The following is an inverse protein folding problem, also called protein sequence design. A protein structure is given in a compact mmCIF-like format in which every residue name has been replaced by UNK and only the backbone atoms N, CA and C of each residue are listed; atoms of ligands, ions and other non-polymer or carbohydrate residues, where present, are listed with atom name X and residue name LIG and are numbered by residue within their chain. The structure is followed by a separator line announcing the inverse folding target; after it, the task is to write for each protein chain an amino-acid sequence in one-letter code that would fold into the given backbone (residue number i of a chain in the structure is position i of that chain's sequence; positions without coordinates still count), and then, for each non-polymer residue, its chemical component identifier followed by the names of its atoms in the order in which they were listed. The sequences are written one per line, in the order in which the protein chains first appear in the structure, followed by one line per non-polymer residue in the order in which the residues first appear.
data_IF_302321532475
#
_entry.id   IF_302321532475
#
_cell.length_a   1.000
_cell.length_b   1.000
_cell.length_c   1.000
_cell.angle_alpha   90.00
_cell.angle_beta   90.00
_cell.angle_gamma   90.00
#
_symmetry.space_group_name_H-M   'P 1'
#
loop_
_entity.id
_entity.type
_entity.pdbx_description
1 polymer ?
#
# COMPACT_ATOMS: atom_id res chain seq x y z
N UNK A 1 -54.53 32.87 56.69
CA UNK A 1 -53.47 31.60 56.20
C UNK A 1 -52.59 31.85 55.12
N UNK A 2 -51.66 31.26 55.83
CA UNK A 2 -50.02 31.30 55.14
C UNK A 2 -50.19 30.99 53.73
N UNK A 3 -49.36 31.53 52.76
CA UNK A 3 -49.30 30.82 51.42
C UNK A 3 -47.50 30.31 51.32
N UNK A 4 -47.27 28.81 50.78
CA UNK A 4 -46.06 28.08 50.95
C UNK A 4 -45.44 28.69 50.06
N UNK A 5 -43.81 29.01 51.00
CA UNK A 5 -42.62 28.92 49.89
C UNK A 5 -41.81 27.91 49.94
N UNK A 6 -41.54 27.65 48.40
CA UNK A 6 -41.10 26.43 47.98
C UNK A 6 -39.77 26.97 47.90
N UNK A 7 -38.61 26.41 49.07
CA UNK A 7 -37.31 26.49 48.75
C UNK A 7 -36.70 25.37 47.64
N UNK A 8 -36.30 25.96 46.67
CA UNK A 8 -35.43 24.78 45.61
C UNK A 8 -34.20 25.47 45.90
N UNK A 9 -33.62 23.56 46.71
CA UNK A 9 -32.25 23.23 46.97
C UNK A 9 -31.71 22.32 45.49
N UNK A 10 -31.14 22.95 45.44
CA UNK A 10 -30.40 22.21 44.37
C UNK A 10 -28.86 21.84 44.53
N UNK A 11 -29.15 20.24 45.22
CA UNK A 11 -27.68 19.62 45.20
C UNK A 11 -26.73 19.10 44.25
N UNK A 12 -25.74 19.84 43.88
CA UNK A 12 -25.00 19.62 42.87
C UNK A 12 -24.67 17.72 43.23
N UNK A 13 -24.52 17.02 42.22
CA UNK A 13 -23.91 15.72 42.77
C UNK A 13 -22.04 15.95 42.96
N UNK A 14 -21.95 15.29 43.52
CA UNK A 14 -19.96 15.02 44.36
C UNK A 14 -19.80 14.32 42.66
N UNK A 15 -18.97 14.48 42.33
CA UNK A 15 -18.20 13.67 41.43
C UNK A 15 -17.53 13.22 41.95
N UNK A 16 -17.49 11.77 41.71
CA UNK A 16 -16.62 11.00 42.69
C UNK A 16 -14.96 10.60 42.46
N UNK A 17 -13.68 11.27 43.22
CA UNK A 17 -12.59 12.16 42.97
C UNK A 17 -11.61 10.75 42.67
N UNK A 18 -12.28 9.41 42.05
CA UNK A 18 -11.34 8.24 41.94
C UNK A 18 -11.65 7.76 40.37
N UNK A 19 -11.78 8.71 39.30
CA UNK A 19 -11.40 8.19 38.25
C UNK A 19 -9.89 8.43 37.80
N UNK A 20 -9.38 7.10 38.19
CA UNK A 20 -7.89 6.99 37.36
C UNK A 20 -8.04 7.26 35.85
N UNK A 21 -7.64 8.63 35.74
CA UNK A 21 -7.52 8.70 33.78
C UNK A 21 -6.15 8.18 33.80
N UNK A 22 -6.54 6.82 33.08
CA UNK A 22 -5.35 6.29 32.22
C UNK A 22 -4.93 7.22 31.21
N UNK A 23 -3.22 8.12 30.91
CA UNK A 23 -3.21 9.00 30.60
C UNK A 23 -3.09 8.39 28.98
N UNK A 24 -3.80 9.32 28.13
CA UNK A 24 -4.11 9.12 26.93
C UNK A 24 -2.83 9.32 26.41
N UNK A 25 -2.22 7.81 25.58
CA UNK A 25 -0.78 8.09 25.24
C UNK A 25 -0.88 9.12 23.63
N UNK A 26 -0.46 10.47 24.20
CA UNK A 26 -0.41 11.05 23.55
C UNK A 26 0.70 11.04 22.57
N UNK A 27 1.93 9.97 22.46
CA UNK A 27 2.79 9.72 21.94
C UNK A 27 1.65 9.56 20.03
N UNK A 28 1.54 11.13 19.60
CA UNK A 28 1.67 11.37 18.27
C UNK A 28 3.31 11.44 17.60
N UNK A 29 3.55 10.04 17.40
CA UNK A 29 4.82 10.14 16.82
C UNK A 29 4.86 11.19 15.68
N UNK A 30 5.36 11.95 15.23
CA UNK A 30 5.11 12.75 13.70
C UNK A 30 5.20 11.85 12.44
N UNK A 31 3.68 11.58 11.55
CA UNK A 31 3.50 10.98 10.45
C UNK A 31 4.82 11.10 9.56
N UNK A 32 5.87 9.96 9.60
CA UNK A 32 6.71 10.44 8.79
C UNK A 32 6.54 9.83 7.25
N UNK A 33 6.86 10.80 6.18
CA UNK A 33 6.95 10.53 4.51
C UNK A 33 8.28 10.87 4.27
N UNK A 34 8.91 10.09 3.58
CA UNK A 34 10.07 10.07 2.57
C UNK A 34 10.06 8.93 1.64
N UNK A 35 10.10 9.87 0.33
CA UNK A 35 10.06 8.86 -0.78
C UNK A 35 11.83 9.39 -1.62
N UNK A 36 12.18 8.55 -1.64
CA UNK A 36 14.16 8.62 -1.93
C UNK A 36 14.32 8.00 -3.14
N UNK A 37 13.11 7.93 -4.34
CA UNK A 37 13.54 6.99 -4.69
C UNK A 37 13.76 7.12 -6.30
N UNK A 38 13.65 7.90 -6.42
CA UNK A 38 14.54 8.64 -7.44
C UNK A 38 15.91 9.46 -7.54
N UNK A 39 16.41 8.48 -8.19
CA UNK A 39 17.91 8.40 -8.24
C UNK A 39 18.57 10.25 -8.77
N UNK A 40 19.69 10.95 -8.51
CA UNK A 40 20.30 11.87 -9.04
C UNK A 40 19.53 12.17 -10.51
N UNK A 41 19.63 13.33 -11.07
CA UNK A 41 19.98 13.72 -12.29
C UNK A 41 21.20 13.21 -12.68
N UNK A 42 20.95 12.59 -14.55
CA UNK A 42 22.06 11.77 -15.34
C UNK A 42 22.01 10.40 -15.09
N UNK A 43 21.40 9.91 -14.02
CA UNK A 43 21.16 8.45 -14.03
C UNK A 43 20.50 8.08 -15.29
N UNK A 44 21.62 6.56 -15.60
CA UNK A 44 20.89 6.02 -16.94
C UNK A 44 20.39 4.73 -16.65
N UNK A 45 19.71 4.05 -17.06
CA UNK A 45 18.49 2.81 -17.26
C UNK A 45 17.57 3.25 -15.78
N UNK A 46 16.96 4.56 -15.60
CA UNK A 46 15.92 4.43 -14.85
C UNK A 46 15.06 5.14 -15.19
N UNK A 47 14.20 5.03 -14.62
CA UNK A 47 12.47 5.55 -15.31
C UNK A 47 11.47 5.49 -14.63
N UNK A 48 10.62 6.36 -14.42
CA UNK A 48 9.92 6.45 -13.30
C UNK A 48 8.05 6.71 -13.89
N UNK A 49 7.40 6.03 -13.89
CA UNK A 49 6.34 6.53 -14.46
C UNK A 49 4.78 6.79 -13.55
N UNK A 50 3.52 7.26 -13.43
CA UNK A 50 2.77 6.99 -12.58
C UNK A 50 1.73 6.57 -13.71
N UNK A 51 0.85 5.46 -13.56
CA UNK A 51 -0.08 4.48 -14.20
C UNK A 51 -1.32 5.05 -13.49
N UNK A 52 -2.65 5.46 -13.57
CA UNK A 52 -3.76 4.94 -12.99
C UNK A 52 -4.22 3.71 -13.59
N UNK A 53 -4.50 2.36 -12.35
CA UNK A 53 -5.12 1.03 -13.01
C UNK A 53 -6.70 1.28 -12.84
N UNK A 54 -7.03 1.76 -11.49
CA UNK A 54 -8.97 1.99 -11.73
C UNK A 54 -9.43 3.73 -11.01
N UNK A 55 -10.04 4.39 -11.70
CA UNK A 55 -10.29 5.88 -11.67
C UNK A 55 -11.52 5.84 -11.45
N UNK A 56 -12.53 5.43 -10.71
CA UNK A 56 -14.15 5.56 -10.06
C UNK A 56 -14.77 4.48 -10.53
N UNK A 57 -14.31 3.32 -10.13
CA UNK A 57 -14.36 1.95 -10.90
C UNK A 57 -15.30 1.27 -9.84
N UNK A 58 -16.14 0.68 -9.92
CA UNK A 58 -17.06 -0.02 -9.23
C UNK A 58 -17.01 -1.64 -9.39
N UNK A 59 -16.98 -2.19 -7.91
CA UNK A 59 -16.99 -3.54 -8.21
C UNK A 59 -18.83 -4.07 -7.65
N UNK A 60 -19.27 -4.58 -8.08
CA UNK A 60 -20.71 -5.53 -7.86
C UNK A 60 -20.62 -7.13 -8.08
N UNK A 61 -21.14 -7.38 -7.22
CA UNK A 61 -21.63 -8.85 -7.29
C UNK A 61 -23.24 -9.29 -7.24
N UNK A 62 -23.70 -9.76 -8.34
CA UNK A 62 -25.72 -10.00 -8.08
C UNK A 62 -26.05 -9.02 -7.88
N UNK A 63 -25.43 -7.25 -8.34
CA UNK A 63 -26.73 -6.48 -8.13
C UNK A 63 -25.82 -5.96 -7.08
N UNK A 64 -25.35 -6.35 -5.88
CA UNK A 64 -24.88 -5.39 -4.79
C UNK A 64 -23.51 -4.79 -5.11
N UNK A 65 -23.53 -3.35 -4.79
CA UNK A 65 -22.34 -2.58 -5.11
C UNK A 65 -21.02 -2.93 -3.56
N UNK A 66 -20.13 -3.66 -4.19
CA UNK A 66 -19.13 -3.99 -2.90
C UNK A 66 -18.38 -2.80 -2.72
N UNK A 67 -17.50 -2.06 -3.96
CA UNK A 67 -16.29 -0.91 -3.78
C UNK A 67 -16.57 -0.29 -5.03
N UNK A 68 -16.94 1.08 -4.71
CA UNK A 68 -15.91 2.30 -5.23
C UNK A 68 -14.23 2.72 -5.28
N UNK A 69 -13.58 2.19 -6.93
CA UNK A 69 -12.49 2.07 -6.41
C UNK A 69 -11.72 3.17 -7.33
N UNK A 70 -10.83 4.01 -6.81
CA UNK A 70 -9.81 4.85 -7.17
C UNK A 70 -8.13 4.34 -7.05
N UNK A 71 -7.30 3.61 -7.60
CA UNK A 71 -5.91 3.06 -7.48
C UNK A 71 -5.05 3.25 -8.55
N UNK A 72 -3.55 4.21 -8.21
CA UNK A 72 -2.79 4.26 -8.76
C UNK A 72 -1.67 3.93 -8.42
N UNK A 73 -0.38 3.45 -9.03
CA UNK A 73 0.65 3.09 -8.62
C UNK A 73 1.60 4.63 -9.71
N UNK A 74 2.62 4.68 -8.36
CA UNK A 74 4.17 5.49 -9.17
C UNK A 74 4.68 3.91 -8.93
N UNK A 75 5.59 3.46 -10.84
CA UNK A 75 6.09 2.90 -10.95
C UNK A 75 7.76 2.89 -11.25
N UNK A 76 8.53 2.72 -10.06
CA UNK A 76 10.23 3.17 -10.45
C UNK A 76 10.96 2.03 -11.03
N UNK A 77 11.72 2.01 -12.10
CA UNK A 77 11.93 0.67 -12.76
C UNK A 77 13.91 1.17 -12.68
N UNK A 78 14.45 0.51 -12.35
CA UNK A 78 15.96 0.35 -12.33
C UNK A 78 16.69 -0.55 -12.72
N UNK A 79 17.97 -0.95 -13.97
CA UNK A 79 19.01 -1.86 -14.16
C UNK A 79 20.22 -1.36 -12.48
N UNK A 80 20.39 -2.20 -12.15
CA UNK A 80 21.59 -2.44 -11.50
C UNK A 80 22.53 -3.51 -11.37
N UNK A 81 23.97 -3.09 -11.47
CA UNK A 81 24.85 -4.14 -10.98
C UNK A 81 25.77 -4.28 -12.46
N UNK A 82 24.85 -4.51 -13.43
CA UNK A 82 25.05 -4.54 -15.32
C UNK A 82 24.44 -3.85 -15.92
N UNK A 83 24.62 -3.41 -16.80
CA UNK A 83 24.07 -2.72 -18.07
C UNK A 83 23.01 -3.68 -18.69
N UNK A 84 21.87 -3.21 -18.47
CA UNK A 84 20.81 -3.85 -19.32
C UNK A 84 20.90 -4.09 -20.66
N UNK A 85 21.70 -3.84 -21.35
CA UNK A 85 22.35 -3.70 -22.44
C UNK A 85 23.32 -4.89 -22.91
N UNK A 86 24.00 -5.40 -21.90
CA UNK A 86 25.15 -5.94 -22.18
C UNK A 86 25.07 -7.62 -22.12
N UNK A 87 25.43 -8.63 -22.96
CA UNK A 87 25.36 -10.00 -23.37
C UNK A 87 25.80 -10.27 -21.34
N UNK A 88 25.11 -11.57 -21.65
CA UNK A 88 25.46 -12.29 -20.08
C UNK A 88 24.86 -11.07 -18.60
N UNK A 89 24.07 -10.35 -18.54
CA UNK A 89 23.83 -9.60 -17.42
C UNK A 89 23.22 -9.73 -16.15
N UNK A 90 22.51 -10.97 -16.64
CA UNK A 90 22.86 -11.78 -14.86
C UNK A 90 23.61 -12.23 -14.41
N UNK A 91 24.83 -13.00 -14.98
CA UNK A 91 25.95 -13.02 -14.62
C UNK A 91 26.88 -12.34 -14.37
N UNK A 92 26.70 -11.14 -14.86
CA UNK A 92 27.64 -9.69 -14.43
C UNK A 92 27.15 -9.41 -12.83
N UNK A 93 26.09 -9.93 -12.41
CA UNK A 93 25.12 -9.46 -11.17
C UNK A 93 24.31 -8.52 -11.58
N UNK A 94 23.70 -8.50 -12.39
CA UNK A 94 22.48 -7.56 -13.33
C UNK A 94 21.34 -7.91 -12.81
N UNK A 95 20.36 -6.92 -12.21
CA UNK A 95 19.64 -6.49 -11.81
C UNK A 95 18.47 -6.06 -12.00
N UNK A 96 16.96 -5.93 -12.92
CA UNK A 96 15.90 -4.84 -12.31
C UNK A 96 15.06 -5.00 -12.06
N UNK A 97 15.25 -3.89 -10.50
CA UNK A 97 14.33 -3.14 -9.73
C UNK A 97 12.96 -3.17 -10.23
N UNK A 98 11.57 -3.25 -9.92
CA UNK A 98 10.40 -2.39 -9.95
C UNK A 98 9.77 -2.29 -8.74
N UNK A 99 9.94 -1.16 -8.25
CA UNK A 99 9.18 -0.54 -7.19
C UNK A 99 7.94 0.15 -7.41
N UNK A 100 6.72 -0.73 -6.95
CA UNK A 100 5.61 0.02 -7.06
C UNK A 100 5.12 0.57 -5.71
N UNK A 101 5.00 1.82 -5.77
CA UNK A 101 4.11 2.75 -4.93
C UNK A 101 2.69 3.09 -5.06
N UNK A 102 1.66 2.12 -4.51
CA UNK A 102 0.79 2.12 -4.22
C UNK A 102 -0.48 3.52 -3.57
N UNK A 103 -1.59 4.14 -4.22
CA UNK A 103 -2.20 4.75 -4.01
C UNK A 103 -3.48 4.87 -3.86
N UNK A 104 -4.22 5.97 -3.49
CA UNK A 104 -5.57 5.31 -3.87
C UNK A 104 -6.37 5.74 -2.62
N UNK A 105 -8.29 5.15 -3.12
CA UNK A 105 -9.39 5.44 -2.12
C UNK A 105 -9.86 4.10 -2.61
N UNK A 106 -9.97 3.70 -1.69
CA UNK A 106 -11.33 2.43 -1.89
C UNK A 106 -13.19 2.90 -1.10
N UNK A 107 -14.03 3.05 -1.73
CA UNK A 107 -15.43 3.45 -0.73
C UNK A 107 -15.94 1.79 -0.62
N UNK A 108 -16.64 1.53 0.37
CA UNK A 108 -17.40 0.26 0.34
C UNK A 108 -18.85 1.08 1.12
N UNK A 109 -19.92 0.81 0.04
CA UNK A 109 -21.15 2.14 0.55
C UNK A 109 -21.71 1.00 1.38
N UNK A 110 -21.95 -0.19 1.61
CA UNK A 110 -22.14 -1.02 2.62
C UNK A 110 -21.02 -2.62 2.73
N UNK A 111 -20.46 -2.03 3.33
CA UNK A 111 -18.86 -2.96 3.92
C UNK A 111 -19.81 -4.05 4.83
N UNK A 112 -19.45 -5.49 4.44
CA UNK A 112 -20.35 -6.56 5.27
C UNK A 112 -19.30 -7.00 6.28
N UNK A 113 -19.64 -7.04 7.52
CA UNK A 113 -18.54 -7.82 8.94
C UNK A 113 -17.85 -8.41 8.18
N UNK A 114 -16.16 -8.62 8.49
CA UNK A 114 -15.45 -9.65 8.00
C UNK A 114 -14.91 -9.98 6.42
N UNK A 115 -15.84 -8.43 5.46
CA UNK A 115 -15.49 -8.76 4.29
C UNK A 115 -13.89 -8.33 3.85
N UNK A 116 -13.40 -8.61 3.12
CA UNK A 116 -11.75 -8.16 2.83
C UNK A 116 -12.21 -7.18 1.60
N UNK A 117 -11.14 -6.18 1.69
CA UNK A 117 -10.61 -5.45 -0.02
C UNK A 117 -9.63 -5.64 -0.40
N UNK A 118 -9.47 -6.69 -1.42
CA UNK A 118 -7.96 -7.39 -1.24
C UNK A 118 -7.59 -6.85 -3.12
N UNK A 119 -6.19 -6.42 -3.20
CA UNK A 119 -5.61 -5.38 -4.19
C UNK A 119 -4.33 -6.93 -4.62
N UNK A 120 -4.41 -6.78 -5.94
CA UNK A 120 -3.24 -8.18 -5.96
C UNK A 120 -2.42 -7.19 -7.61
N UNK A 121 -1.47 -7.62 -7.35
CA UNK A 121 -0.31 -7.30 -8.96
C UNK A 121 -0.09 -8.94 -9.27
N UNK A 122 -0.35 -9.19 -10.59
CA UNK A 122 0.27 -10.50 -11.02
C UNK A 122 1.26 -10.64 -11.77
N UNK A 123 2.61 -10.94 -12.01
CA UNK A 123 3.76 -10.68 -12.53
C UNK A 123 3.95 -11.80 -13.51
N UNK A 124 4.55 -11.94 -14.79
CA UNK A 124 5.07 -13.29 -15.67
C UNK A 124 5.84 -14.27 -14.67
N UNK A 125 6.41 -14.70 -15.11
CA UNK A 125 7.27 -15.91 -14.19
C UNK A 125 8.70 -15.24 -14.16
N UNK A 126 8.94 -14.42 -15.41
CA UNK A 126 10.29 -14.03 -15.49
C UNK A 126 10.73 -12.59 -14.60
N UNK A 127 9.44 -12.30 -13.86
CA UNK A 127 9.60 -10.90 -12.52
C UNK A 127 9.03 -12.18 -11.28
N UNK A 128 9.87 -12.08 -10.23
CA UNK A 128 10.27 -12.15 -9.13
C UNK A 128 9.58 -11.21 -7.88
N UNK A 129 8.63 -11.66 -7.56
CA UNK A 129 8.15 -10.60 -5.93
C UNK A 129 8.78 -10.97 -5.09
N UNK A 130 9.27 -9.65 -4.73
CA UNK A 130 10.90 -9.75 -3.63
C UNK A 130 9.61 -9.55 -2.23
N UNK A 131 9.21 -8.30 -2.17
CA UNK A 131 8.40 -7.64 -0.80
C UNK A 131 7.34 -6.84 -1.11
N UNK A 132 6.17 -7.08 -0.05
CA UNK A 132 4.66 -6.25 -0.35
C UNK A 132 5.23 -5.53 1.63
N UNK A 133 4.40 -4.47 1.21
CA UNK A 133 4.81 -3.66 2.42
C UNK A 133 2.99 -2.96 2.59
N UNK A 134 2.52 -2.56 4.07
CA UNK A 134 3.10 -3.38 4.73
C UNK A 134 2.86 -4.84 4.85
N UNK A 135 3.35 -5.73 5.67
CA UNK A 135 2.99 -7.00 5.59
C UNK A 135 1.97 -7.31 6.52
N UNK A 136 1.38 -8.20 5.74
CA UNK A 136 -0.14 -8.96 6.92
C UNK A 136 0.51 -8.84 8.70
N UNK A 137 -0.32 -8.75 9.68
CA UNK A 137 0.13 -8.33 10.98
C UNK A 137 1.21 -7.65 11.04
N UNK A 138 1.52 -6.31 10.57
CA UNK A 138 2.72 -5.78 10.84
C UNK A 138 2.45 -4.45 11.27
N UNK A 139 1.01 -4.31 12.27
CA UNK A 139 0.09 -2.95 12.41
C UNK A 139 0.23 -3.04 13.75
N UNK A 140 0.45 -2.03 14.54
CA UNK A 140 -0.05 -2.21 15.74
C UNK A 140 -1.15 -1.80 15.95
N UNK A 141 -1.90 -1.55 17.43
CA UNK A 141 -3.37 -1.63 17.44
C UNK A 141 -3.46 -1.04 18.68
N UNK A 142 -4.04 0.57 18.68
CA UNK A 142 -4.40 1.12 20.36
C UNK A 142 -5.67 1.78 19.78
N UNK A 143 -7.09 1.05 20.87
CA UNK A 143 -8.12 1.45 20.85
C UNK A 143 -8.88 0.95 19.31
N UNK A 144 -9.18 2.05 18.49
CA UNK A 144 -10.00 2.15 17.83
C UNK A 144 -8.57 2.06 16.29
N UNK A 145 -7.66 2.66 16.77
CA UNK A 145 -6.49 3.16 15.76
C UNK A 145 -5.52 2.25 15.44
N UNK A 146 -5.34 1.55 14.03
CA UNK A 146 -4.75 0.59 13.57
C UNK A 146 -2.92 1.25 13.12
N UNK A 147 -2.06 1.18 13.56
CA UNK A 147 -0.93 2.31 13.25
C UNK A 147 -0.03 1.34 12.09
N UNK A 148 0.48 1.83 10.71
CA UNK A 148 1.52 1.21 10.18
C UNK A 148 2.44 1.72 9.70
N UNK A 149 3.78 1.65 9.38
CA UNK A 149 4.81 2.00 8.72
C UNK A 149 5.27 1.12 7.66
N UNK A 150 5.72 1.55 6.81
CA UNK A 150 6.21 1.57 5.39
C UNK A 150 7.66 1.80 5.85
N UNK A 151 8.81 1.00 5.79
CA UNK A 151 10.38 1.38 5.79
C UNK A 151 10.98 0.49 5.04
N UNK A 152 10.87 1.05 3.71
CA UNK A 152 12.05 -0.14 2.52
C UNK A 152 12.84 1.01 2.07
N UNK A 153 14.21 0.46 2.09
CA UNK A 153 15.57 0.40 2.19
C UNK A 153 16.25 -0.41 1.15
N UNK A 154 16.86 -0.17 -0.06
CA UNK A 154 17.57 -0.68 -0.68
C UNK A 154 18.76 0.03 -1.73
N UNK A 155 20.02 -0.47 -1.04
CA UNK A 155 21.40 0.12 -1.79
C UNK A 155 21.72 -0.84 -2.95
N UNK A 156 21.47 0.22 -4.14
CA UNK A 156 21.77 -0.25 -5.87
C UNK A 156 23.02 0.26 -6.55
N UNK A 157 23.50 -0.36 -7.20
CA UNK A 157 24.55 0.01 -7.95
C UNK A 157 23.90 0.27 -9.47
N UNK A 158 24.14 2.03 -9.56
CA UNK A 158 23.55 2.33 -10.58
C UNK A 158 24.26 2.80 -11.32
N UNK A 159 24.26 3.73 -13.02
CA UNK A 159 25.14 4.17 -13.88
C UNK A 159 24.63 5.34 -14.53
N UNK A 160 25.47 6.37 -14.75
CA UNK A 160 25.86 7.85 -14.93
C UNK A 160 26.57 7.85 -16.46
N UNK A 161 26.30 9.14 -17.19
CA UNK A 161 27.17 9.43 -18.08
C UNK A 161 26.90 8.35 -19.02
N UNK A 162 25.68 7.97 -19.52
CA UNK A 162 25.06 6.79 -21.11
C UNK A 162 26.29 5.86 -20.23
N UNK A 163 25.72 5.14 -18.74
CA UNK A 163 26.36 3.57 -18.31
C UNK A 163 28.04 3.74 -18.45
N UNK A 164 29.05 4.48 -18.74
CA UNK A 164 29.99 4.52 -18.90
C UNK A 164 30.77 5.11 -16.70
N UNK A 165 30.09 5.10 -16.17
CA UNK A 165 30.69 5.57 -14.74
C UNK A 165 29.50 4.79 -13.87
N UNK A 166 29.66 4.20 -13.08
CA UNK A 166 28.73 3.50 -11.76
C UNK A 166 28.72 4.74 -10.23
N UNK A 167 28.01 4.55 -9.89
CA UNK A 167 27.41 4.90 -8.47
C UNK A 167 26.57 4.01 -7.81
N UNK A 168 26.54 4.66 -6.54
CA UNK A 168 25.94 3.89 -5.06
C UNK A 168 24.47 5.32 -4.78
N UNK A 169 23.28 4.27 -5.10
CA UNK A 169 22.29 4.80 -4.70
C UNK A 169 21.40 4.21 -3.93
N UNK A 170 20.88 4.21 -2.70
CA UNK A 170 20.08 4.16 -1.59
C UNK A 170 18.46 4.56 -1.77
N UNK A 171 17.89 4.39 -2.61
CA UNK A 171 16.33 3.86 -2.33
C UNK A 171 15.55 3.73 -0.92
N UNK A 172 15.04 4.78 -1.09
CA UNK A 172 14.17 4.75 0.23
C UNK A 172 13.12 4.94 0.26
N UNK A 173 11.81 4.20 0.73
CA UNK A 173 10.74 4.68 1.40
C UNK A 173 9.90 4.82 2.44
N UNK A 174 9.78 5.76 3.16
CA UNK A 174 8.75 5.79 4.24
C UNK A 174 7.81 6.06 4.27
N UNK A 175 6.91 5.76 5.10
CA UNK A 175 5.01 6.73 5.13
C UNK A 175 4.96 5.68 5.91
N UNK A 176 4.43 6.63 7.24
CA UNK A 176 3.55 6.01 8.42
C UNK A 176 2.29 6.10 8.00
N UNK A 177 1.24 5.88 8.41
CA UNK A 177 -0.18 5.62 8.55
C UNK A 177 -1.08 4.77 9.64
N UNK A 178 -2.36 5.64 10.00
CA UNK A 178 -3.20 5.00 10.89
C UNK A 178 -4.19 4.43 10.27
N UNK A 179 -5.12 3.54 10.25
CA UNK A 179 -6.83 3.11 9.72
C UNK A 179 -7.56 3.23 10.61
N UNK A 180 -8.81 2.85 10.99
CA UNK A 180 -9.14 3.37 12.15
C UNK A 180 -10.30 1.66 11.84
N UNK A 181 -9.79 1.14 12.99
CA UNK A 181 -10.65 -0.40 12.77
C UNK A 181 -10.53 -1.50 11.54
N UNK A 182 -8.94 -1.32 11.18
CA UNK A 182 -9.07 -2.02 10.38
C UNK A 182 -7.49 -2.26 9.63
N UNK A 183 -7.78 -3.63 9.29
CA UNK A 183 -6.33 -4.34 9.28
C UNK A 183 -6.09 -4.32 8.23
N UNK A 184 -4.94 -3.80 8.08
CA UNK A 184 -4.07 -3.63 6.40
C UNK A 184 -3.31 -5.35 6.69
N UNK A 185 -3.81 -5.93 5.14
CA UNK A 185 -3.03 -6.96 5.24
C UNK A 185 -1.95 -6.94 3.86
N UNK A 186 -0.78 -7.76 3.95
CA UNK A 186 0.40 -7.83 2.05
C UNK A 186 0.77 -9.21 2.69
N UNK A 187 0.90 -9.69 1.56
CA UNK A 187 1.84 -11.01 1.26
C UNK A 187 2.28 -10.93 -0.03
N UNK A 188 3.36 -12.32 -0.24
CA UNK A 188 4.08 -12.01 -1.25
C UNK A 188 3.65 -13.73 -1.67
N UNK A 189 3.08 -13.60 -3.19
CA UNK A 189 2.77 -14.99 -3.66
C UNK A 189 4.26 -15.61 -4.59
N UNK A 190 3.67 -16.53 -5.59
CA UNK A 190 4.81 -17.05 -6.40
C UNK A 190 4.12 -15.91 -7.71
N UNK A 191 3.76 -15.87 -7.82
CA UNK A 191 3.22 -15.35 -8.80
C UNK A 191 2.80 -13.59 -8.88
N UNK A 192 3.02 -13.27 -7.94
CA UNK A 192 2.90 -11.66 -7.48
C UNK A 192 2.88 -11.33 -6.20
N UNK A 193 2.06 -9.94 -5.71
CA UNK A 193 1.93 -9.73 -4.55
C UNK A 193 -0.16 -9.38 -3.96
N UNK A 194 -0.42 -9.51 -2.90
CA UNK A 194 -1.67 -9.16 -2.21
C UNK A 194 -1.55 -8.82 -1.70
N UNK A 195 -2.13 -7.50 -1.02
CA UNK A 195 -2.80 -6.47 -0.08
C UNK A 195 -3.99 -6.15 -0.21
N UNK A 196 -4.29 -5.57 1.11
CA UNK A 196 -5.62 -4.98 1.16
C UNK A 196 -6.13 -4.59 2.37
N UNK A 197 -7.15 -4.51 2.88
CA UNK A 197 -7.68 -4.10 4.10
C UNK A 197 -8.97 -5.19 4.39
N UNK A 198 -8.83 -5.16 5.95
CA UNK A 198 -9.75 -6.57 6.26
C UNK A 198 -10.67 -5.67 7.92
N UNK A 199 -11.58 -4.88 7.45
CA UNK A 199 -12.10 -3.88 8.03
C UNK A 199 -13.10 -4.45 9.64
N UNK A 200 -12.93 -4.25 10.51
CA UNK A 200 -13.13 -4.67 11.71
C UNK A 200 -14.44 -3.77 12.06
N UNK A 201 -15.65 -4.35 11.45
CA UNK A 201 -16.90 -3.75 11.63
C UNK A 201 -17.63 -4.52 12.26
N UNK A 202 -18.45 -3.93 13.61
CA UNK A 202 -19.56 -4.37 14.13
C UNK A 202 -20.72 -4.40 13.52
N UNK A 203 -21.17 -3.91 12.23
CA UNK A 203 -22.32 -4.04 11.64
C UNK A 203 -22.09 -3.29 10.12
N UNK A 204 -23.06 -3.63 9.26
CA UNK A 204 -23.41 -3.07 8.22
C UNK A 204 -22.81 -1.18 8.01
N UNK A 205 -21.70 -1.05 7.37
CA UNK A 205 -21.59 0.00 7.57
C UNK A 205 -20.75 0.87 6.19
N UNK A 206 -21.45 1.84 5.99
CA UNK A 206 -19.81 2.43 5.06
C UNK A 206 -18.76 3.22 4.94
N UNK A 207 -17.68 2.40 4.54
CA UNK A 207 -16.18 2.29 5.22
C UNK A 207 -15.26 2.84 3.66
N UNK A 208 -14.73 3.63 4.12
CA UNK A 208 -14.13 4.61 3.27
C UNK A 208 -12.54 4.06 3.60
N UNK A 209 -11.50 3.95 2.57
CA UNK A 209 -10.26 3.53 3.42
C UNK A 209 -8.94 4.02 2.08
N UNK A 210 -7.99 4.93 2.70
CA UNK A 210 -6.72 5.28 1.50
C UNK A 210 -6.28 3.81 1.37
N UNK A 211 -5.68 3.39 0.34
CA UNK A 211 -4.84 2.54 -0.40
C UNK A 211 -3.37 2.96 -0.40
N UNK A 212 -2.57 2.42 0.57
CA UNK A 212 -1.29 2.79 0.45
C UNK A 212 -0.42 1.30 0.86
N UNK A 213 0.54 1.40 0.06
CA UNK A 213 1.56 0.30 -0.03
C UNK A 213 2.08 0.46 -0.93
N UNK A 214 3.48 -0.06 -1.26
CA UNK A 214 4.78 -0.78 -1.65
C UNK A 214 4.83 -2.04 -2.22
N UNK A 215 5.43 -2.50 -3.21
CA UNK A 215 5.69 -3.73 -3.61
C UNK A 215 6.82 -3.70 -4.75
N UNK A 216 8.02 -4.48 -4.42
CA UNK A 216 8.79 -4.64 -4.99
C UNK A 216 9.00 -6.05 -5.81
N UNK A 217 9.71 -6.02 -6.75
CA UNK A 217 9.75 -7.06 -7.66
C UNK A 217 11.30 -6.80 -8.60
N UNK A 218 12.10 -8.16 -8.86
CA UNK A 218 12.85 -8.06 -9.29
C UNK A 218 12.67 -9.34 -10.54
N UNK A 219 13.49 -8.52 -11.69
CA UNK A 219 13.79 -8.90 -13.08
C UNK A 219 15.30 -9.37 -13.42
N UNK A 220 15.61 -10.73 -13.92
CA UNK A 220 17.11 -11.29 -13.94
C UNK A 220 17.59 -11.04 -15.66
N UNK A 221 16.63 -10.98 -16.11
CA UNK A 221 16.35 -11.17 -17.83
C UNK A 221 15.78 -9.51 -18.71
N UNK A 222 16.65 -8.88 -19.15
CA UNK A 222 16.29 -7.47 -19.85
C UNK A 222 15.42 -8.01 -21.20
N UNK A 223 14.90 -8.84 -21.77
CA UNK A 223 14.80 -9.38 -22.71
C UNK A 223 13.03 -9.64 -22.04
N UNK A 224 12.88 -9.97 -21.31
CA UNK A 224 11.14 -9.95 -20.52
C UNK A 224 10.89 -8.84 -20.35
N UNK A 225 10.86 -7.62 -20.89
CA UNK A 225 9.94 -6.27 -21.15
C UNK A 225 9.79 -6.17 -22.75
N UNK A 226 8.88 -5.47 -22.46
CA UNK A 226 7.47 -5.25 -22.28
C UNK A 226 6.94 -6.24 -21.29
N UNK A 227 6.96 -6.28 -20.04
CA UNK A 227 6.07 -6.78 -18.78
C UNK A 227 4.94 -7.11 -19.06
N UNK A 228 3.67 -7.96 -18.92
CA UNK A 228 2.54 -7.09 -18.88
C UNK A 228 2.18 -8.00 -17.10
N UNK A 229 1.94 -6.56 -16.23
CA UNK A 229 0.99 -6.98 -15.37
C UNK A 229 -0.41 -6.79 -14.58
N UNK A 230 -0.96 -7.78 -14.02
CA UNK A 230 -2.33 -7.81 -14.39
C UNK A 230 -2.53 -7.47 -12.92
N UNK A 231 -3.21 -6.26 -12.65
CA UNK A 231 -4.14 -5.60 -11.62
C UNK A 231 -5.21 -6.14 -11.11
N UNK A 232 -5.59 -6.73 -10.20
CA UNK A 232 -7.16 -6.89 -9.43
C UNK A 232 -7.09 -6.55 -8.63
N UNK A 233 -8.49 -5.89 -8.72
CA UNK A 233 -9.16 -5.48 -7.30
C UNK A 233 -10.23 -6.54 -6.89
N UNK A 234 -10.44 -6.79 -5.91
CA UNK A 234 -11.95 -8.00 -5.28
C UNK A 234 -12.20 -7.95 -3.74
N UNK A 235 -13.37 -8.05 -3.81
CA UNK A 235 -13.97 -7.81 -2.43
C UNK A 235 -14.53 -8.93 -2.01
N UNK A 236 -14.53 -9.98 -0.57
CA UNK A 236 -15.07 -11.32 -0.29
C UNK A 236 -14.61 -11.34 1.01
N UNK A 237 -15.14 -12.67 1.22
CA UNK A 237 -14.96 -13.42 2.88
C UNK A 237 -13.24 -13.43 2.97
N UNK A 238 -12.18 -13.55 4.31
CA UNK A 238 -11.48 -13.95 4.40
C UNK A 238 -11.63 -15.33 4.02
N UNK A 239 -10.19 -15.46 3.13
CA UNK A 239 -9.85 -17.75 2.85
C UNK A 239 -10.75 -17.76 1.84
N UNK A 240 -11.98 -17.18 0.93
CA UNK A 240 -12.89 -17.63 0.27
C UNK A 240 -12.78 -17.49 -1.14
N UNK A 241 -13.43 -17.67 -2.27
CA UNK A 241 -13.24 -17.43 -3.75
C UNK A 241 -13.49 -15.98 -3.28
N UNK A 242 -13.06 -15.01 -3.94
CA UNK A 242 -13.36 -13.44 -3.74
C UNK A 242 -15.27 -13.63 -4.60
N UNK A 243 -15.78 -12.47 -4.16
CA UNK A 243 -17.48 -12.56 -4.55
C UNK A 243 -17.99 -11.69 -5.50
N UNK A 244 -16.71 -10.57 -5.58
CA UNK A 244 -16.45 -9.30 -7.10
C UNK A 244 -15.29 -9.02 -7.01
N UNK A 245 -14.86 -9.03 -8.87
CA UNK A 245 -13.34 -8.59 -9.06
C UNK A 245 -13.61 -7.94 -10.14
N UNK A 246 -12.75 -6.87 -10.49
CA UNK A 246 -12.41 -6.39 -11.38
C UNK A 246 -10.88 -6.49 -11.87
N UNK A 247 -10.32 -6.46 -13.28
CA UNK A 247 -9.05 -6.47 -13.59
C UNK A 247 -8.98 -6.14 -14.65
N UNK A 248 -7.05 -5.27 -14.68
CA UNK A 248 -6.69 -4.43 -15.93
C UNK A 248 -5.12 -5.21 -15.85
N UNK A 249 -4.81 -5.68 -17.23
CA UNK A 249 -3.17 -5.46 -17.42
C UNK A 249 -2.58 -4.01 -17.87
N UNK A 250 -1.33 -4.09 -17.43
CA UNK A 250 -0.58 -3.01 -17.51
C UNK A 250 0.34 -3.57 -18.14
N UNK A 251 0.93 -3.10 -19.56
CA UNK A 251 2.22 -3.20 -20.35
C UNK A 251 3.24 -2.06 -19.87
N UNK A 252 4.12 -2.79 -18.97
CA UNK A 252 5.41 -1.94 -18.02
C UNK A 252 6.55 -2.06 -19.23
N UNK A 253 7.37 -1.26 -20.13
CA UNK A 253 8.48 -1.53 -20.77
C UNK A 253 9.59 -0.91 -19.69
N UNK A 254 11.03 -1.16 -20.43
CA UNK A 254 12.40 -1.05 -20.26
C UNK A 254 12.91 -0.66 -21.09
N UNK A 255 13.22 1.00 -21.16
CA UNK A 255 13.64 1.13 -22.11
C UNK A 255 15.27 1.28 -21.54
N UNK A 256 15.91 0.11 -22.49
CA UNK A 256 17.15 -0.39 -22.99
C UNK A 256 18.50 0.33 -23.63
N UNK A 257 17.77 1.17 -23.68
CA UNK A 257 17.93 2.92 -24.71
C UNK A 257 18.91 3.73 -24.07
N UNK A 258 20.21 3.73 -23.78
CA UNK A 258 20.53 5.34 -23.10
C UNK A 258 20.12 6.72 -22.97
#
# INVERSE_FOLDING_TARGET
MATPTHENTTTTPAVPDDVETEPIPNDIVPYTYLNRLTPPVGTTFFHKETITIFDDQRIYVKGLHLETLTWRTDVYKYASGARPDKPDFRRNGGEIYIIMVHAGTGQAPDALPFFEFTKTVKVPSSIIPVKQYPASNSGTRSGSDYAYRIDYSNAMAMFKDGGNSSFHFDATYQEDFVRQKAEQTGLETTDGVEFGVAPDLSFHASYTYPIIGLSVFKCLDPSAFPATFTFRAGAGWPGSSRHGSISKDVSISFDLAP
#
